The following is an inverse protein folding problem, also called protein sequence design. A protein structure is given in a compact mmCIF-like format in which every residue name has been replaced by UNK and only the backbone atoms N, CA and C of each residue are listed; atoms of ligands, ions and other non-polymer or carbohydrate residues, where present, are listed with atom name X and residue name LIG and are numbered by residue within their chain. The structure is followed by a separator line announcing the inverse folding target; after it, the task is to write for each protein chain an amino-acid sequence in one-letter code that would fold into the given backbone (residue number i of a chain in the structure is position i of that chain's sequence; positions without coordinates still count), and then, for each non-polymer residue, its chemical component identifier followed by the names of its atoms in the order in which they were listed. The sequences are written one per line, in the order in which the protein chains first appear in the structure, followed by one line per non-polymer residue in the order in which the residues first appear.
data_IF_836982485344
#
_entry.id   IF_836982485344
#
_cell.length_a   1.000
_cell.length_b   1.000
_cell.length_c   1.000
_cell.angle_alpha   90.00
_cell.angle_beta   90.00
_cell.angle_gamma   90.00
#
_symmetry.space_group_name_H-M   'P 1'
#
loop_
_entity.id
_entity.type
_entity.pdbx_description
1 polymer ?
#
# COMPACT_ATOMS: atom_id res chain seq x y z
N UNK A 1 -6.65 12.29 -6.35
CA UNK A 1 -6.14 11.07 -5.96
C UNK A 1 -5.46 11.60 -4.74
N UNK A 2 -5.79 10.73 -3.66
CA UNK A 2 -5.25 10.94 -2.47
C UNK A 2 -4.24 9.42 -2.14
N UNK A 3 -3.10 9.40 -1.62
CA UNK A 3 -2.47 8.05 -1.70
C UNK A 3 -2.04 8.32 -0.19
N UNK A 4 -2.43 6.90 0.32
CA UNK A 4 -1.65 6.73 2.00
C UNK A 4 -0.50 5.54 1.59
N UNK A 5 0.25 5.72 2.53
CA UNK A 5 1.33 4.84 2.45
C UNK A 5 1.31 4.37 3.71
N UNK A 6 0.96 2.96 4.27
CA UNK A 6 1.49 2.03 5.16
C UNK A 6 2.42 1.42 5.45
N UNK A 7 3.48 1.68 5.88
CA UNK A 7 5.13 0.83 6.02
C UNK A 7 4.82 0.24 7.50
N UNK A 8 6.11 -0.38 7.55
CA UNK A 8 7.02 -0.95 8.63
C UNK A 8 7.86 0.30 8.82
N UNK A 9 8.32 0.64 10.33
CA UNK A 9 8.86 1.79 10.95
C UNK A 9 10.47 2.15 10.15
N UNK A 10 11.16 1.02 9.44
CA UNK A 10 12.25 0.73 8.91
C UNK A 10 12.22 0.67 7.60
N UNK A 11 11.45 0.44 6.73
CA UNK A 11 11.31 0.44 5.42
C UNK A 11 11.69 1.95 5.14
N UNK A 12 12.64 1.93 3.97
CA UNK A 12 13.53 2.68 3.24
C UNK A 12 12.32 3.61 2.10
N UNK A 13 11.28 4.05 2.77
CA UNK A 13 10.31 5.06 2.07
C UNK A 13 10.98 6.14 1.64
N UNK A 14 12.19 6.49 1.99
CA UNK A 14 12.76 7.73 1.54
C UNK A 14 12.92 7.23 0.23
N UNK A 15 13.20 6.03 -0.44
CA UNK A 15 14.03 5.50 -1.75
C UNK A 15 12.75 5.95 -2.35
N UNK A 16 11.84 5.28 -2.37
CA UNK A 16 9.97 5.41 -2.61
C UNK A 16 10.35 7.00 -3.32
N UNK A 17 9.99 8.20 -2.01
CA UNK A 17 10.08 9.33 -1.81
C UNK A 17 10.55 10.11 -3.10
N UNK A 18 12.30 10.05 -3.01
CA UNK A 18 13.54 10.33 -3.95
C UNK A 18 13.35 10.30 -5.67
N UNK A 19 12.83 8.23 -5.58
CA UNK A 19 12.41 8.07 -6.80
C UNK A 19 11.52 8.18 -7.57
N UNK A 20 10.42 8.79 -6.67
CA UNK A 20 8.69 9.20 -7.14
C UNK A 20 9.17 10.54 -7.88
N UNK A 21 9.00 10.80 -9.48
CA UNK A 21 9.03 11.77 -10.35
C UNK A 21 7.75 12.78 -9.86
N UNK A 22 6.72 12.55 -9.80
CA UNK A 22 5.81 13.36 -9.29
C UNK A 22 5.71 14.04 -7.93
N UNK A 23 5.50 15.19 -7.74
CA UNK A 23 5.04 15.47 -6.64
C UNK A 23 3.17 15.30 -6.39
N UNK A 24 3.30 14.11 -5.73
CA UNK A 24 1.78 13.89 -5.08
C UNK A 24 1.90 14.06 -3.93
N UNK A 25 1.05 14.61 -3.10
CA UNK A 25 0.44 14.89 -1.98
C UNK A 25 0.53 13.18 -1.41
N UNK A 26 1.32 12.53 -0.62
CA UNK A 26 1.00 11.13 0.31
C UNK A 26 0.89 11.27 2.19
N UNK A 27 0.22 10.77 2.19
CA UNK A 27 -0.10 10.58 3.81
C UNK A 27 0.67 9.40 4.34
N UNK A 28 1.45 9.33 5.39
CA UNK A 28 1.98 8.23 5.79
C UNK A 28 1.55 7.51 7.04
N UNK A 29 1.37 5.85 7.18
CA UNK A 29 0.80 5.71 8.07
C UNK A 29 2.00 4.70 8.68
N UNK A 30 2.47 4.55 9.88
CA UNK A 30 3.50 3.42 10.22
C UNK A 30 2.35 2.28 10.99
N UNK A 31 2.53 1.23 10.69
CA UNK A 31 2.12 -0.47 10.82
C UNK A 31 2.78 -0.71 11.94
N UNK A 32 1.45 -0.26 13.53
CA UNK A 32 1.90 -0.23 14.63
C UNK A 32 0.45 -0.43 15.06
N UNK A 33 0.10 -0.09 16.15
CA UNK A 33 -0.99 -0.43 17.15
C UNK A 33 -2.10 0.64 16.62
N UNK A 34 -1.56 1.64 16.56
CA UNK A 34 -2.76 2.78 16.26
C UNK A 34 -3.04 2.98 14.74
N UNK A 35 -2.56 1.71 13.99
CA UNK A 35 -3.20 1.81 12.73
C UNK A 35 -4.43 1.67 12.31
N UNK A 36 -5.73 1.57 13.42
CA UNK A 36 -7.23 1.39 12.81
C UNK A 36 -7.68 2.93 13.17
N UNK A 37 -7.38 3.83 13.59
CA UNK A 37 -7.40 5.50 14.20
C UNK A 37 -7.03 6.13 12.97
N UNK A 38 -5.83 5.36 12.48
CA UNK A 38 -5.22 6.19 11.53
C UNK A 38 -6.28 6.23 10.29
N UNK A 39 -6.54 4.57 9.59
CA UNK A 39 -7.10 4.11 9.07
C UNK A 39 -8.43 5.27 8.80
N UNK A 40 -9.32 5.46 10.29
CA UNK A 40 -10.62 6.27 10.04
C UNK A 40 -10.46 7.84 9.00
N UNK A 41 -9.03 8.02 9.18
CA UNK A 41 -8.98 9.22 7.88
C UNK A 41 -9.42 9.41 6.39
N UNK A 42 -8.50 7.82 6.30
CA UNK A 42 -9.07 7.34 4.66
C UNK A 42 -10.79 7.30 4.27
N UNK A 43 -11.73 7.16 5.29
CA UNK A 43 -13.21 7.02 5.67
C UNK A 43 -13.37 7.97 4.53
N UNK A 44 -14.42 7.65 3.82
CA UNK A 44 -15.19 8.29 2.58
C UNK A 44 -14.60 9.24 1.54
N UNK A 45 -13.53 8.79 1.81
CA UNK A 45 -12.23 9.58 0.51
C UNK A 45 -12.89 8.62 -0.86
N UNK A 46 -13.36 10.05 -1.68
CA UNK A 46 -13.07 9.43 -3.58
C UNK A 46 -11.78 8.61 -4.04
N UNK A 47 -11.21 8.05 -4.89
CA UNK A 47 -9.86 7.88 -5.57
C UNK A 47 -8.82 7.41 -4.73
N UNK A 48 -9.32 6.56 -3.86
CA UNK A 48 -8.35 6.70 -2.92
C UNK A 48 -7.10 5.13 -3.19
N UNK A 49 -5.84 5.82 -2.78
CA UNK A 49 -4.93 4.22 -2.82
C UNK A 49 -4.11 4.25 -1.50
N UNK A 50 -4.43 2.97 -1.21
CA UNK A 50 -4.19 2.32 -0.13
C UNK A 50 -2.66 1.53 -0.06
N UNK A 51 -1.18 1.92 0.47
CA UNK A 51 -0.21 1.36 -0.45
C UNK A 51 0.30 0.64 1.17
N UNK A 52 0.19 -0.72 0.84
CA UNK A 52 0.94 -1.23 2.07
C UNK A 52 2.67 -1.92 1.59
N UNK A 53 3.35 -1.08 2.33
CA UNK A 53 4.76 -1.96 1.75
C UNK A 53 5.20 -2.33 3.27
N UNK A 54 5.89 -3.74 2.87
CA UNK A 54 6.50 -4.16 4.03
C UNK A 54 8.09 -4.89 3.35
N UNK A 55 8.75 -5.82 4.48
CA UNK A 55 9.84 -6.29 3.67
C UNK A 55 9.60 -7.76 2.89
N UNK A 56 8.65 -8.51 3.65
CA UNK A 56 7.73 -9.28 3.39
C UNK A 56 6.19 -9.00 3.25
N UNK A 57 6.17 -9.97 1.97
CA UNK A 57 3.63 -9.61 2.15
C UNK A 57 3.50 -9.88 3.38
N UNK A 58 1.89 -9.39 4.17
CA UNK A 58 2.54 -9.76 5.74
C UNK A 58 1.24 -11.09 5.99
N UNK A 59 1.31 -11.58 6.70
CA UNK A 59 0.38 -13.47 6.69
C UNK A 59 -1.06 -12.93 6.72
N UNK A 60 -1.46 -13.62 6.65
CA UNK A 60 -3.19 -13.25 6.49
C UNK A 60 -4.25 -13.38 8.12
N UNK A 61 -3.08 -14.07 9.25
CA UNK A 61 -3.08 -14.31 9.95
C UNK A 61 -2.87 -13.02 11.04
N UNK A 62 -1.93 -11.97 10.18
CA UNK A 62 -1.04 -10.85 11.03
C UNK A 62 -2.83 -9.77 11.54
N UNK A 63 -2.23 -9.27 12.61
CA UNK A 63 -3.39 -8.36 13.29
C UNK A 63 -3.57 -7.26 12.21
N UNK A 64 -2.57 -6.52 12.00
CA UNK A 64 -2.50 -5.07 11.08
C UNK A 64 -3.00 -5.62 9.45
N UNK A 65 -2.82 -6.70 9.12
CA UNK A 65 -3.56 -7.15 8.01
C UNK A 65 -4.89 -7.14 8.10
N UNK A 66 -5.06 -8.02 9.00
CA UNK A 66 -6.78 -8.20 9.35
C UNK A 66 -7.36 -6.45 9.48
N UNK A 67 -6.72 -5.73 9.77
CA UNK A 67 -7.46 -4.55 10.33
C UNK A 67 -7.29 -3.36 8.61
N UNK A 68 -6.61 -3.56 7.89
CA UNK A 68 -6.63 -2.78 6.80
C UNK A 68 -7.63 -3.57 5.79
N UNK A 69 -7.43 -4.98 5.69
CA UNK A 69 -8.50 -5.87 4.79
C UNK A 69 -9.76 -5.47 5.86
N UNK A 70 -10.15 -5.17 7.16
CA UNK A 70 -11.51 -4.67 7.39
C UNK A 70 -11.71 -3.87 7.00
N UNK A 71 -10.87 -2.67 7.00
CA UNK A 71 -11.01 -1.41 6.39
C UNK A 71 -11.45 -1.26 4.99
N UNK A 72 -11.09 -1.82 3.97
CA UNK A 72 -10.94 -1.92 2.44
C UNK A 72 -12.31 -2.68 2.20
N UNK A 73 -12.32 -3.30 2.64
CA UNK A 73 -13.81 -4.55 2.68
C UNK A 73 -14.30 -3.42 2.63
N UNK A 74 -15.36 -2.40 3.50
CA UNK A 74 -16.11 -1.83 3.76
C UNK A 74 -15.68 -0.39 2.81
N UNK A 75 -14.62 -0.22 2.44
CA UNK A 75 -14.72 1.09 1.30
C UNK A 75 -14.16 0.51 -0.20
N UNK A 76 -15.36 -0.12 -0.75
CA UNK A 76 -15.30 -0.54 -2.04
C UNK A 76 -14.35 0.69 -3.42
N UNK A 77 -14.23 1.86 -2.56
CA UNK A 77 -13.91 2.33 -3.76
C UNK A 77 -12.11 2.83 -3.09
N UNK A 78 -11.31 1.85 -2.54
CA UNK A 78 -10.03 1.73 -2.23
C UNK A 78 -9.35 1.30 -3.28
N UNK A 79 -8.57 1.71 -3.72
CA UNK A 79 -7.76 0.79 -4.58
C UNK A 79 -6.26 0.52 -3.43
N UNK A 80 -6.28 -1.28 -3.52
CA UNK A 80 -5.59 -1.52 -2.41
C UNK A 80 -4.24 -1.74 -2.97
N UNK A 81 -3.11 -1.61 -2.78
CA UNK A 81 -1.87 -2.42 -3.15
C UNK A 81 -0.85 -2.55 -2.32
N UNK A 82 -0.56 -4.07 -2.42
CA UNK A 82 0.50 -4.96 -1.83
C UNK A 82 1.99 -4.96 -2.26
N UNK A 83 2.37 -4.65 -1.41
CA UNK A 83 4.24 -4.67 -1.81
C UNK A 83 5.40 -4.98 -1.01
N UNK A 84 5.78 -6.08 -0.93
CA UNK A 84 6.90 -7.01 -0.13
C UNK A 84 8.12 -6.96 -0.92
N UNK A 85 9.08 -6.13 -0.24
CA UNK A 85 10.46 -6.00 -1.22
C UNK A 85 11.16 -7.52 -1.55
N UNK A 86 10.89 -7.98 -0.66
CA UNK A 86 11.56 -9.52 -0.59
C UNK A 86 10.64 -10.53 -1.28
N UNK A 87 11.16 -11.55 -1.80
CA UNK A 87 10.09 -12.54 -2.04
C UNK A 87 9.10 -13.39 -1.27
N UNK A 88 7.57 -13.36 -1.40
CA UNK A 88 6.69 -13.98 -0.64
C UNK A 88 6.60 -15.14 -1.18
N UNK A 89 5.77 -16.31 -0.50
CA UNK A 89 4.86 -17.54 -0.57
C UNK A 89 3.60 -17.27 -0.58
N UNK A 90 3.39 -15.97 -0.81
CA UNK A 90 1.92 -15.99 -0.50
C UNK A 90 1.29 -15.85 -1.67
N UNK A 91 0.54 -17.08 -1.89
CA UNK A 91 -0.75 -17.34 -3.31
C UNK A 91 -1.02 -15.90 -3.05
N UNK A 92 -1.17 -15.52 -4.90
CA UNK A 92 -2.31 -14.45 -4.54
C UNK A 92 -3.97 -14.53 -4.74
N UNK A 93 -4.43 -15.63 -5.22
CA UNK A 93 -5.88 -15.48 -4.93
C UNK A 93 -6.02 -15.59 -3.53
N UNK A 94 -5.10 -15.16 -2.23
CA UNK A 94 -5.62 -14.93 -1.04
C UNK A 94 -5.24 -13.46 -0.73
N UNK A 95 -5.36 -13.27 -1.85
CA UNK A 95 -4.84 -11.31 -1.72
C UNK A 95 -6.09 -10.23 -1.76
N UNK A 96 -6.55 -9.58 -1.18
CA UNK A 96 -7.51 -8.65 -1.54
C UNK A 96 -7.51 -7.32 -2.23
N UNK A 97 -5.57 -7.38 -2.14
CA UNK A 97 -5.46 -6.34 -2.51
C UNK A 97 -5.86 -6.48 -4.25
N UNK A 98 -5.99 -5.13 -4.77
CA UNK A 98 -6.08 -4.93 -6.51
C UNK A 98 -4.57 -5.63 -7.02
N UNK A 99 -3.63 -5.14 -6.53
CA UNK A 99 -2.18 -5.82 -7.06
C UNK A 99 -1.32 -6.21 -5.85
N UNK A 100 -0.07 -6.82 -6.01
CA UNK A 100 -0.05 -7.66 -5.30
C UNK A 100 1.58 -8.07 -6.04
N UNK A 101 2.68 -6.55 -5.23
CA UNK A 101 4.07 -7.11 -5.72
C UNK A 101 4.95 -7.85 -4.54
N UNK A 102 5.89 -8.96 -5.22
CA UNK A 102 7.14 -8.90 -4.13
C UNK A 102 8.06 -9.47 -4.58
N UNK A 103 9.21 -9.57 -4.35
CA UNK A 103 10.29 -10.37 -4.36
C UNK A 103 11.53 -9.03 -5.44
N UNK A 104 10.95 -8.04 -5.61
CA UNK A 104 11.93 -7.33 -6.79
C UNK A 104 12.33 -5.84 -6.27
N UNK A 105 12.90 -5.66 -4.70
CA UNK A 105 13.17 -4.77 -3.97
C UNK A 105 13.93 -3.72 -4.74
N UNK A 106 14.87 -4.35 -6.07
CA UNK A 106 15.31 -2.81 -7.01
C UNK A 106 14.29 -1.99 -7.94
N UNK A 107 13.15 -2.87 -8.39
CA UNK A 107 12.22 -2.82 -9.62
C UNK A 107 10.62 -2.32 -8.63
N UNK A 108 10.61 -2.69 -7.73
CA UNK A 108 9.33 -2.81 -7.14
C UNK A 108 9.10 -0.99 -6.91
N UNK A 109 9.67 -0.62 -6.80
CA UNK A 109 9.60 1.27 -6.90
C UNK A 109 9.28 1.90 -8.67
N UNK A 110 9.94 1.73 -9.43
CA UNK A 110 9.42 1.65 -10.57
C UNK A 110 8.34 1.22 -10.72
N UNK A 111 7.80 0.21 -10.79
CA UNK A 111 6.67 -0.50 -10.96
C UNK A 111 5.48 0.30 -10.42
N UNK A 112 5.37 0.39 -9.27
CA UNK A 112 4.80 1.59 -8.49
C UNK A 112 4.86 2.57 -8.72
N UNK A 113 5.18 3.42 -9.24
CA UNK A 113 5.40 4.53 -9.82
C UNK A 113 4.46 4.44 -11.32
N UNK A 114 4.86 3.46 -12.24
CA UNK A 114 4.29 3.46 -13.42
C UNK A 114 2.95 3.05 -13.14
N UNK A 115 2.38 2.16 -12.31
CA UNK A 115 1.17 1.85 -11.49
C UNK A 115 -0.08 2.93 -11.02
N UNK A 116 0.40 3.69 -10.26
CA UNK A 116 0.11 5.05 -9.38
C UNK A 116 -0.32 6.10 -10.63
N UNK A 117 0.48 6.23 -11.52
CA UNK A 117 0.58 7.17 -12.91
C UNK A 117 -0.22 6.68 -14.02
N UNK A 118 -0.44 5.02 -14.53
CA UNK A 118 -1.39 4.84 -14.78
C UNK A 118 -2.68 4.80 -14.87
N UNK A 119 -2.78 4.94 -13.03
CA UNK A 119 -4.57 5.14 -12.52
C UNK A 119 -4.72 6.89 -12.15
N UNK A 120 -3.50 7.37 -12.35
CA UNK A 120 -3.67 8.92 -11.33
C UNK A 120 -4.28 9.65 -13.16
N UNK A 121 -3.84 8.95 -13.69
CA UNK A 121 -3.46 10.08 -15.21
C UNK A 121 -5.22 9.62 -16.15
N UNK A 122 -5.71 8.16 -15.92
CA UNK A 122 -7.04 7.66 -15.99
C UNK A 122 -8.19 9.51 -16.22
N UNK A 123 -8.95 9.80 -17.09
CA UNK A 123 -9.29 10.73 -17.99
C UNK A 123 -10.78 10.38 -16.74
#
# INVERSE_FOLDING_TARGET
MNIYLIAEKNIELNYFKRNFKKKMKSTEFNLDSSLAAKLNVIANKKECFVILITNTILSRKDKNYKIIKNHIEKNKEINFIEVGLNKSLVETNKTISNTLMHGFKKNSWPLLEKLINYWGNKP
#
